data_IF_511076816638
#
_entry.id   IF_511076816638
#
_cell.length_a   1.000
_cell.length_b   1.000
_cell.length_c   1.000
_cell.angle_alpha   90.00
_cell.angle_beta   90.00
_cell.angle_gamma   90.00
#
_symmetry.space_group_name_H-M   'P 1'
#
loop_
_entity.id
_entity.type
_entity.pdbx_description
1 polymer ?
#
# COMPACT_ATOMS: atom_id res chain seq x y z
N UNK A 1 2.44 -9.77 -10.67
CA UNK A 1 2.37 -8.65 -11.89
C UNK A 1 2.76 -10.10 -13.73
N UNK A 2 3.94 -9.87 -13.57
CA UNK A 2 4.39 -10.51 -14.67
C UNK A 2 3.52 -11.80 -15.10
N UNK A 3 3.52 -12.67 -14.17
CA UNK A 3 2.61 -13.79 -14.40
C UNK A 3 1.22 -13.68 -15.09
N UNK A 4 0.47 -12.46 -14.54
CA UNK A 4 -0.49 -11.82 -15.18
C UNK A 4 -0.85 -11.73 -16.16
N UNK A 5 0.13 -10.91 -16.61
CA UNK A 5 0.25 -10.62 -18.49
C UNK A 5 0.82 -11.54 -18.71
N UNK A 6 1.84 -12.53 -18.70
CA UNK A 6 2.22 -13.46 -19.80
C UNK A 6 0.46 -14.57 -19.72
N UNK A 7 -0.33 -14.74 -18.61
CA UNK A 7 -1.19 -15.67 -18.50
C UNK A 7 -2.70 -15.12 -19.82
N UNK A 8 -2.31 -13.76 -19.41
CA UNK A 8 -3.22 -12.94 -20.35
C UNK A 8 -3.42 -13.55 -21.82
N UNK A 9 -2.05 -12.86 -22.36
CA UNK A 9 -1.48 -13.25 -23.93
C UNK A 9 -1.58 -14.66 -24.29
N UNK A 10 -1.05 -15.81 -23.29
CA UNK A 10 -1.15 -17.44 -23.99
C UNK A 10 -2.86 -17.42 -24.06
N UNK A 11 -3.62 -16.95 -23.57
CA UNK A 11 -5.42 -17.44 -23.83
C UNK A 11 -5.67 -16.48 -25.09
N UNK A 12 -4.85 -15.29 -25.17
CA UNK A 12 -5.51 -14.15 -26.22
C UNK A 12 -5.16 -14.57 -27.72
N UNK A 13 -5.96 -14.04 -28.88
CA UNK A 13 -5.40 -13.80 -29.76
C UNK A 13 -4.25 -13.19 -30.72
N UNK A 14 -4.42 -12.27 -29.67
CA UNK A 14 -2.98 -10.52 -29.76
C UNK A 14 -1.41 -11.31 -29.21
N UNK A 15 -1.77 -12.57 -27.81
CA UNK A 15 -0.51 -12.80 -28.20
C UNK A 15 0.50 -14.30 -28.82
N UNK A 16 -0.64 -15.06 -29.66
CA UNK A 16 -0.16 -15.96 -31.06
C UNK A 16 -0.09 -15.51 -31.87
N UNK A 17 0.05 -13.85 -32.52
CA UNK A 17 0.63 -13.32 -33.40
C UNK A 17 2.19 -13.14 -33.32
N UNK A 18 2.60 -13.69 -34.58
CA UNK A 18 4.27 -13.21 -34.81
C UNK A 18 4.55 -11.80 -34.34
N UNK A 19 5.33 -11.49 -33.78
CA UNK A 19 5.82 -10.49 -32.83
C UNK A 19 6.34 -9.40 -34.57
N UNK A 20 6.92 -9.74 -35.43
CA UNK A 20 7.44 -9.22 -36.48
C UNK A 20 6.02 -8.69 -37.39
N UNK A 21 4.55 -8.90 -37.08
CA UNK A 21 3.59 -9.06 -37.58
C UNK A 21 2.62 -7.08 -36.60
N UNK A 22 3.26 -7.38 -35.49
CA UNK A 22 2.11 -6.72 -34.60
C UNK A 22 2.95 -5.43 -34.68
N UNK A 23 1.98 -4.58 -35.53
CA UNK A 23 2.09 -2.51 -35.76
C UNK A 23 1.47 -2.61 -34.04
N UNK A 24 1.82 -0.32 -34.41
CA UNK A 24 1.16 0.26 -33.33
C UNK A 24 -0.32 0.49 -33.02
N UNK A 25 -0.97 0.21 -34.40
CA UNK A 25 -2.16 0.51 -34.45
C UNK A 25 -2.93 -1.37 -33.51
N UNK A 26 -1.93 -2.30 -33.75
CA UNK A 26 -2.72 -3.17 -33.32
C UNK A 26 -2.91 -3.31 -31.95
N UNK A 27 -1.69 -2.43 -30.93
CA UNK A 27 -1.18 -2.47 -29.84
C UNK A 27 -2.44 -1.57 -29.37
N UNK A 28 -2.77 -0.50 -30.20
CA UNK A 28 -3.33 0.44 -29.44
C UNK A 28 -4.83 -0.15 -29.45
N UNK A 29 -5.00 -0.47 -30.00
CA UNK A 29 -6.69 -1.30 -30.59
C UNK A 29 -6.69 -2.66 -29.30
N UNK A 30 -5.64 -3.41 -29.61
CA UNK A 30 -5.97 -4.10 -28.23
C UNK A 30 -5.92 -4.01 -26.93
N UNK A 31 -5.33 -2.84 -26.37
CA UNK A 31 -5.60 -2.46 -25.37
C UNK A 31 -6.66 -1.36 -24.93
N UNK A 32 -7.22 -0.91 -26.01
CA UNK A 32 -8.89 -0.45 -26.40
C UNK A 32 -9.86 -1.66 -25.68
N UNK A 33 -9.56 -2.66 -26.65
CA UNK A 33 -10.32 -4.02 -26.28
C UNK A 33 -10.52 -4.23 -24.80
N UNK A 34 -9.15 -4.59 -24.49
CA UNK A 34 -9.23 -4.74 -22.87
C UNK A 34 -9.72 -3.72 -22.03
N UNK A 35 -10.28 -2.56 -22.34
CA UNK A 35 -10.52 -1.63 -21.76
C UNK A 35 -12.41 -1.66 -21.65
N UNK A 36 -12.60 -1.56 -22.89
CA UNK A 36 -13.76 -1.52 -23.21
C UNK A 36 -14.89 -2.75 -23.57
N UNK A 37 -14.24 -3.87 -23.76
CA UNK A 37 -14.70 -5.14 -23.64
C UNK A 37 -14.50 -5.74 -22.64
N UNK A 38 -13.75 -6.08 -22.57
CA UNK A 38 -13.19 -6.97 -20.82
C UNK A 38 -13.10 -6.10 -19.34
N UNK A 39 -13.39 -4.84 -19.55
CA UNK A 39 -13.88 -3.86 -18.88
C UNK A 39 -12.52 -4.21 -17.41
N UNK A 40 -11.01 -4.02 -17.94
CA UNK A 40 -9.97 -3.97 -17.64
C UNK A 40 -10.25 -2.50 -16.93
N UNK A 41 -9.17 -2.36 -15.63
CA UNK A 41 -8.87 -0.74 -15.32
C UNK A 41 -7.75 -0.47 -16.12
N UNK A 42 -7.82 0.77 -15.93
CA UNK A 42 -6.07 1.97 -16.46
C UNK A 42 -5.10 0.48 -15.58
N UNK A 43 -5.25 1.03 -14.63
CA UNK A 43 -3.76 -0.05 -13.55
C UNK A 43 -3.50 -1.38 -14.46
N UNK A 44 -4.76 -1.93 -13.97
CA UNK A 44 -4.01 -3.17 -14.73
C UNK A 44 -3.54 -3.32 -16.69
N UNK A 45 -4.10 -2.56 -17.02
CA UNK A 45 -3.63 -2.43 -18.80
C UNK A 45 -2.55 -1.50 -18.38
N UNK A 46 -1.73 -0.66 -17.61
CA UNK A 46 -0.82 0.06 -17.54
C UNK A 46 0.61 -1.31 -16.95
N UNK A 47 -0.13 -1.94 -16.05
CA UNK A 47 0.91 -3.43 -15.49
C UNK A 47 0.96 -4.08 -16.73
N UNK A 48 0.34 -4.74 -17.50
CA UNK A 48 0.09 -5.74 -18.73
C UNK A 48 1.55 -4.46 -19.58
N UNK A 49 0.93 -3.56 -20.21
CA UNK A 49 2.10 -2.79 -20.92
C UNK A 49 3.45 -2.62 -20.11
N UNK A 50 3.59 -2.53 -18.80
CA UNK A 50 4.70 -2.80 -18.16
C UNK A 50 5.65 -3.55 -18.75
N UNK A 51 4.97 -5.03 -19.05
CA UNK A 51 5.44 -6.43 -18.67
C UNK A 51 5.93 -5.96 -20.74
N UNK A 52 4.97 -5.60 -21.47
CA UNK A 52 5.02 -5.74 -23.30
C UNK A 52 6.01 -4.81 -23.60
N UNK A 53 6.31 -3.68 -23.02
CA UNK A 53 6.82 -2.61 -23.62
C UNK A 53 8.38 -2.72 -23.53
N UNK A 54 9.16 -3.80 -22.41
CA UNK A 54 10.03 -4.16 -22.48
C UNK A 54 10.72 -5.02 -23.13
N UNK A 55 9.89 -6.37 -23.02
CA UNK A 55 9.75 -7.33 -24.01
C UNK A 55 10.19 -6.74 -25.93
N UNK A 56 9.39 -6.16 -26.16
CA UNK A 56 9.62 -6.03 -27.57
C UNK A 56 10.43 -4.30 -27.63
N UNK A 57 11.12 -3.95 -26.85
CA UNK A 57 11.90 -3.24 -26.97
C UNK A 57 13.43 -4.00 -27.17
N UNK A 58 13.44 -5.22 -26.58
CA UNK A 58 14.33 -6.40 -26.38
C UNK A 58 14.76 -7.11 -27.64
N UNK A 59 13.57 -6.57 -28.72
CA UNK A 59 12.94 -7.77 -29.29
C UNK A 59 13.24 -6.03 -30.97
N UNK A 60 13.55 -5.03 -30.67
CA UNK A 60 13.88 -3.95 -31.49
C UNK A 60 15.78 -4.31 -31.27
N UNK A 61 16.34 -4.24 -30.67
CA UNK A 61 17.74 -4.66 -29.61
C UNK A 61 18.28 -5.34 -30.61
N UNK A 62 17.60 -6.51 -30.53
CA UNK A 62 18.03 -7.85 -31.17
C UNK A 62 17.48 -7.88 -33.09
N UNK A 63 17.14 -6.48 -33.37
CA UNK A 63 16.54 -6.10 -34.60
C UNK A 63 15.66 -6.99 -35.47
N UNK A 64 14.97 -7.95 -34.52
CA UNK A 64 13.76 -8.56 -34.68
C UNK A 64 12.56 -7.84 -35.69
N UNK A 65 12.61 -6.19 -34.69
CA UNK A 65 11.55 -5.74 -35.15
C UNK A 65 12.35 -4.18 -35.35
N UNK A 66 11.80 -3.46 -35.93
CA UNK A 66 11.88 -2.44 -36.50
C UNK A 66 11.93 -1.06 -35.45
N UNK A 67 10.50 -1.30 -34.69
CA UNK A 67 9.98 0.04 -34.08
C UNK A 67 9.37 -0.95 -33.14
N UNK A 68 9.53 -0.56 -31.50
CA UNK A 68 8.48 -1.15 -30.40
C UNK A 68 7.13 -0.59 -30.70
N UNK A 69 5.70 -1.70 -30.84
CA UNK A 69 4.64 -1.20 -31.17
C UNK A 69 3.88 -0.67 -30.19
N UNK A 70 4.77 -0.43 -28.39
CA UNK A 70 3.83 -0.33 -27.45
C UNK A 70 4.64 1.10 -27.24
N UNK A 71 5.42 1.83 -27.50
CA UNK A 71 6.31 3.21 -27.90
C UNK A 71 5.43 4.17 -28.31
N UNK A 72 4.22 4.03 -27.31
CA UNK A 72 3.46 5.38 -27.15
C UNK A 72 2.87 6.09 -26.03
N UNK A 73 1.77 6.97 -25.50
CA UNK A 73 1.46 7.55 -24.20
C UNK A 73 0.52 6.61 -24.03
N UNK A 74 0.36 5.68 -22.84
CA UNK A 74 -0.83 5.05 -22.62
C UNK A 74 -1.83 5.71 -22.48
N UNK A 75 -2.05 6.86 -21.91
CA UNK A 75 -3.60 8.30 -21.78
C UNK A 75 -3.71 8.63 -22.78
N UNK A 76 -2.95 8.65 -24.39
CA UNK A 76 -3.64 8.90 -25.49
C UNK A 76 -4.53 7.59 -25.98
N UNK A 77 -4.29 6.38 -24.88
CA UNK A 77 -5.22 5.41 -25.61
C UNK A 77 -6.06 4.57 -25.09
N UNK A 78 -5.86 4.71 -23.58
CA UNK A 78 -7.47 4.31 -22.90
C UNK A 78 -7.68 5.04 -21.72
N UNK A 79 -8.99 5.57 -21.18
CA UNK A 79 -8.96 6.66 -20.45
C UNK A 79 -8.86 5.90 -18.78
N UNK A 80 -7.95 6.91 -18.08
CA UNK A 80 -7.41 6.61 -16.74
C UNK A 80 -8.65 6.60 -15.75
N UNK A 81 -8.96 5.87 -15.45
CA UNK A 81 -10.20 5.41 -14.79
C UNK A 81 -9.49 5.09 -13.24
N UNK A 82 -8.42 5.32 -12.88
CA UNK A 82 -8.20 4.89 -11.49
C UNK A 82 -8.41 5.79 -10.41
N UNK A 83 -8.95 5.70 -9.54
CA UNK A 83 -9.18 6.03 -8.05
C UNK A 83 -8.18 6.74 -7.27
N UNK A 84 -7.54 7.63 -7.37
CA UNK A 84 -6.45 8.34 -6.30
C UNK A 84 -7.19 7.78 -5.33
N UNK A 85 -6.59 6.97 -4.26
CA UNK A 85 -6.65 7.10 -2.72
C UNK A 85 -6.73 8.37 -1.95
N UNK A 86 -7.04 9.18 -2.11
CA UNK A 86 -6.59 10.50 -1.23
C UNK A 86 -6.59 10.32 0.35
N UNK A 87 -5.86 11.09 1.22
CA UNK A 87 -5.49 11.12 2.45
C UNK A 87 -7.32 11.71 2.85
N UNK A 88 -7.52 11.00 4.14
CA UNK A 88 -8.48 11.43 4.75
C UNK A 88 -8.64 12.51 5.51
N UNK A 89 -9.60 13.60 5.82
CA UNK A 89 -9.31 14.44 6.94
C UNK A 89 -9.29 14.13 8.25
N UNK A 90 -8.63 15.24 9.22
CA UNK A 90 -8.06 14.53 10.87
C UNK A 90 -9.48 14.45 10.98
N UNK A 91 -10.80 15.10 10.68
CA UNK A 91 -12.31 15.43 11.17
C UNK A 91 -12.64 12.97 10.80
N UNK A 92 -12.34 13.00 9.57
CA UNK A 92 -12.75 11.88 9.34
C UNK A 92 -12.14 10.85 9.67
N UNK A 93 -11.02 10.68 10.28
CA UNK A 93 -10.04 9.85 10.81
C UNK A 93 -10.50 10.07 12.59
N UNK A 94 -11.25 10.90 13.37
CA UNK A 94 -11.45 11.02 13.84
C UNK A 94 -12.18 9.77 14.41
N UNK A 95 -13.39 10.24 13.58
CA UNK A 95 -14.82 9.80 13.10
C UNK A 95 -15.01 8.52 13.00
N UNK A 96 -13.71 7.86 12.47
CA UNK A 96 -13.53 6.22 11.72
C UNK A 96 -13.10 5.80 13.20
N UNK A 97 -11.71 6.51 14.09
CA UNK A 97 -11.21 5.73 15.00
C UNK A 97 -12.04 5.67 16.31
N UNK A 98 -13.19 7.01 16.44
CA UNK A 98 -14.48 6.81 17.61
C UNK A 98 -15.14 5.06 16.98
N UNK A 99 -15.67 4.98 16.02
CA UNK A 99 -16.54 4.17 15.66
C UNK A 99 -16.20 2.92 16.32
N UNK A 100 -14.74 2.62 15.43
CA UNK A 100 -14.18 1.73 15.67
C UNK A 100 -13.74 1.24 16.85
N UNK A 101 -14.01 1.89 17.81
CA UNK A 101 -13.47 1.72 19.58
C UNK A 101 -14.95 1.82 20.18
N UNK A 102 -15.73 2.34 19.72
CA UNK A 102 -17.09 2.00 20.52
C UNK A 102 -17.72 0.64 20.02
N UNK A 103 -17.80 0.15 18.88
CA UNK A 103 -18.69 -0.97 18.09
C UNK A 103 -17.92 -2.14 18.48
N UNK A 104 -19.14 -3.19 19.68
CA UNK A 104 -18.27 -3.98 20.03
C UNK A 104 -17.93 -5.38 19.48
N UNK A 105 -17.70 -5.75 18.39
CA UNK A 105 -17.13 -6.42 17.76
C UNK A 105 -15.69 -5.70 17.03
N UNK A 106 -15.37 -4.73 16.78
CA UNK A 106 -14.51 -3.90 16.13
C UNK A 106 -13.54 -3.30 16.88
N UNK A 107 -13.89 -3.08 17.90
CA UNK A 107 -12.76 -2.39 18.74
C UNK A 107 -11.99 -3.33 19.70
N UNK A 108 -11.92 -4.59 19.56
CA UNK A 108 -10.15 -5.77 19.04
C UNK A 108 -9.60 -5.21 17.74
N UNK A 109 -10.09 -4.40 16.96
CA UNK A 109 -8.69 -4.30 15.91
C UNK A 109 -8.14 -2.74 15.75
N UNK A 110 -8.63 -1.78 17.30
CA UNK A 110 -8.88 -0.76 17.53
C UNK A 110 -7.34 -0.10 17.35
N UNK A 111 -6.47 -0.87 18.23
CA UNK A 111 -5.28 -0.67 19.04
C UNK A 111 -4.31 -0.90 17.10
N UNK A 112 -4.28 -1.38 16.63
CA UNK A 112 -4.04 -1.97 15.69
C UNK A 112 -3.98 -0.90 14.61
N UNK A 113 -5.25 -0.56 14.21
CA UNK A 113 -5.95 0.52 13.06
C UNK A 113 -5.16 2.02 13.40
N UNK A 114 -4.92 2.02 14.77
CA UNK A 114 -4.71 3.35 15.45
C UNK A 114 -3.07 3.38 15.34
N UNK A 115 -2.20 2.20 15.28
CA UNK A 115 -1.14 1.98 14.49
C UNK A 115 -0.58 2.61 13.58
N UNK A 116 -1.42 1.80 12.58
CA UNK A 116 -1.31 2.21 11.28
C UNK A 116 -2.17 3.50 10.63
N UNK A 117 -2.48 4.20 11.28
CA UNK A 117 -2.58 5.72 11.08
C UNK A 117 -1.67 6.53 11.62
N UNK A 118 -0.89 6.07 12.76
CA UNK A 118 0.17 7.07 13.10
C UNK A 118 1.36 6.25 12.98
N UNK A 119 2.01 5.18 12.40
CA UNK A 119 3.24 4.66 12.01
C UNK A 119 3.32 5.28 10.31
N UNK A 120 2.28 4.78 10.16
CA UNK A 120 2.32 4.73 8.47
C UNK A 120 3.06 3.35 7.82
N UNK A 121 2.98 2.53 8.41
CA UNK A 121 3.28 1.16 7.90
C UNK A 121 2.73 0.73 7.12
N UNK A 122 3.30 -0.26 6.08
CA UNK A 122 2.35 -0.72 5.32
C UNK A 122 1.67 -2.18 5.54
N UNK A 123 0.77 -2.80 5.43
CA UNK A 123 0.09 -3.65 5.88
C UNK A 123 0.46 -4.65 5.89
N UNK A 124 1.31 -5.19 5.07
CA UNK A 124 2.10 -6.36 4.76
C UNK A 124 3.45 -6.45 5.93
N UNK A 125 3.76 -4.85 6.24
CA UNK A 125 5.30 -4.57 7.46
C UNK A 125 4.32 -4.99 8.88
N UNK A 126 3.09 -4.31 8.94
CA UNK A 126 2.67 -4.50 10.00
C UNK A 126 1.81 -5.91 10.57
N UNK A 127 1.54 -6.87 9.80
CA UNK A 127 1.21 -7.95 9.53
C UNK A 127 2.66 -9.06 9.88
N UNK A 128 3.83 -8.60 9.48
CA UNK A 128 5.22 -9.26 9.90
C UNK A 128 5.42 -9.08 11.34
N UNK A 129 5.38 -7.83 11.42
CA UNK A 129 5.93 -7.52 13.43
C UNK A 129 5.58 -8.63 14.00
N UNK A 130 6.64 -8.85 14.82
CA UNK A 130 6.83 -9.52 16.27
C UNK A 130 6.76 -8.81 17.64
N UNK A 131 6.65 -9.47 18.52
CA UNK A 131 7.05 -8.80 19.54
C UNK A 131 8.52 -8.51 19.90
N UNK A 132 9.34 -9.31 19.48
CA UNK A 132 10.85 -8.64 19.39
C UNK A 132 11.22 -7.55 18.56
N UNK A 133 10.19 -7.20 17.77
CA UNK A 133 10.58 -6.03 16.67
C UNK A 133 10.29 -4.38 17.67
N UNK A 134 9.80 -4.76 18.43
CA UNK A 134 9.11 -3.47 19.60
C UNK A 134 9.81 -3.60 20.51
N UNK A 135 11.10 -2.50 20.70
CA UNK A 135 11.66 -1.96 21.55
C UNK A 135 11.31 -0.83 22.48
N UNK A 136 10.49 -1.37 23.41
CA UNK A 136 9.70 -0.46 24.52
C UNK A 136 11.31 0.49 25.65
N UNK A 137 12.68 -0.23 25.23
CA UNK A 137 13.24 0.89 25.94
C UNK A 137 13.56 2.23 25.31
N UNK A 138 14.21 1.45 23.54
CA UNK A 138 14.00 2.50 22.71
C UNK A 138 13.06 3.32 22.61
N UNK A 139 11.96 2.65 22.69
CA UNK A 139 10.59 3.31 22.09
C UNK A 139 10.83 3.46 20.43
N UNK A 140 11.14 2.15 19.76
CA UNK A 140 11.30 2.14 18.25
C UNK A 140 10.55 1.15 18.07
N UNK A 141 10.31 0.92 16.66
CA UNK A 141 9.74 -0.18 16.09
C UNK A 141 10.55 -0.91 14.85
N UNK A 142 11.45 -2.01 14.58
CA UNK A 142 12.00 -2.07 14.02
C UNK A 142 11.54 -2.66 12.85
N UNK A 143 12.04 -2.15 11.45
CA UNK A 143 10.84 -2.87 10.15
C UNK A 143 12.12 -3.31 9.39
N UNK A 144 12.24 -4.39 9.25
CA UNK A 144 13.14 -5.09 8.75
C UNK A 144 12.66 -6.18 7.48
N UNK A 145 11.29 -6.66 7.10
CA UNK A 145 10.78 -7.90 6.73
C UNK A 145 9.27 -7.29 6.44
N UNK A 146 8.69 -8.73 6.04
CA UNK A 146 6.90 -8.37 5.82
C UNK A 146 6.50 -9.56 5.74
N UNK A 147 5.26 -9.95 6.35
CA UNK A 147 4.41 -11.14 5.79
C UNK A 147 4.23 -11.04 4.55
N UNK A 148 4.17 -12.12 3.90
CA UNK A 148 3.12 -12.50 2.74
C UNK A 148 2.74 -13.88 3.04
N UNK A 149 1.71 -13.91 2.08
CA UNK A 149 0.82 -15.03 1.66
C UNK A 149 0.39 -15.44 0.19
N UNK A 150 0.78 -16.94 -0.22
CA UNK A 150 0.55 -17.40 -1.58
C UNK A 150 0.22 -18.82 -1.57
N UNK A 151 -1.23 -18.99 -1.87
CA UNK A 151 -2.34 -20.14 -2.35
C UNK A 151 -1.84 -21.08 -2.38
N UNK A 152 -0.06 -21.19 -2.88
CA UNK A 152 0.76 -22.26 -3.00
C UNK A 152 1.79 -22.97 -2.00
N UNK A 153 2.23 -21.76 -1.00
CA UNK A 153 3.38 -21.90 -0.47
C UNK A 153 2.67 -21.25 0.80
N UNK A 154 1.63 -20.72 1.13
CA UNK A 154 1.55 -20.35 2.46
C UNK A 154 2.05 -18.97 2.98
N UNK A 155 2.49 -19.14 4.52
CA UNK A 155 3.12 -17.63 4.66
C UNK A 155 4.39 -17.73 4.56
N UNK A 156 5.16 -16.76 4.20
CA UNK A 156 6.40 -16.61 4.25
C UNK A 156 7.26 -15.25 4.44
N UNK A 157 8.04 -15.05 5.21
CA UNK A 157 8.82 -13.77 5.47
C UNK A 157 9.31 -13.57 4.24
N UNK A 158 8.81 -11.78 4.06
CA UNK A 158 10.16 -11.23 2.76
C UNK A 158 11.09 -10.12 3.33
N UNK A 159 12.24 -10.44 3.35
CA UNK A 159 13.19 -9.13 3.38
C UNK A 159 12.46 -8.22 2.94
N UNK A 160 12.90 -6.80 3.31
CA UNK A 160 12.84 -5.33 2.60
C UNK A 160 13.71 -5.31 1.21
N UNK A 161 13.41 -5.47 0.64
CA UNK A 161 14.34 -5.23 -1.10
C UNK A 161 15.09 -4.58 -1.17
N UNK A 162 15.04 -3.31 -0.62
CA UNK A 162 15.70 -2.24 -0.57
C UNK A 162 16.67 -1.71 1.21
N UNK A 163 17.90 -1.09 1.01
CA UNK A 163 18.01 -0.43 2.23
C UNK A 163 17.16 0.81 2.65
N UNK A 164 16.32 1.10 2.18
CA UNK A 164 15.57 1.99 2.41
C UNK A 164 14.22 1.43 3.06
N UNK A 165 13.76 0.08 2.74
CA UNK A 165 12.96 -0.59 3.24
C UNK A 165 12.97 -1.23 4.82
N UNK A 166 14.60 -1.13 5.63
CA UNK A 166 15.18 -1.83 6.77
C UNK A 166 15.02 -0.38 7.30
N UNK A 167 14.42 -0.19 8.39
CA UNK A 167 14.08 1.37 9.42
C UNK A 167 13.65 0.76 10.67
N UNK A 168 14.15 2.17 11.59
CA UNK A 168 13.81 2.19 12.77
C UNK A 168 12.93 3.11 12.92
N UNK A 169 11.38 2.88 13.38
CA UNK A 169 10.40 4.36 13.53
C UNK A 169 10.24 4.19 14.96
N UNK A 170 10.22 5.74 15.44
CA UNK A 170 10.18 5.97 16.71
C UNK A 170 8.62 5.96 17.42
N UNK A 171 8.39 5.70 18.15
CA UNK A 171 6.76 5.12 18.88
C UNK A 171 6.56 7.08 19.83
N UNK A 172 5.29 7.18 19.84
CA UNK A 172 4.52 7.82 20.35
C UNK A 172 4.23 7.34 21.70
N UNK A 173 4.21 7.79 22.61
CA UNK A 173 4.09 7.17 23.98
C UNK A 173 2.16 6.44 23.44
N UNK A 174 1.52 7.10 22.98
CA UNK A 174 -0.24 6.57 22.37
C UNK A 174 0.19 5.02 21.54
N UNK A 175 1.12 5.14 20.40
CA UNK A 175 1.60 3.89 19.98
C UNK A 175 2.21 2.67 20.45
N UNK A 176 2.77 2.93 21.51
CA UNK A 176 3.28 2.32 22.46
C UNK A 176 1.96 1.40 23.34
N UNK A 177 1.42 2.77 24.23
CA UNK A 177 0.92 1.87 25.01
C UNK A 177 -0.67 0.95 23.93
N UNK A 178 -0.99 1.44 22.90
CA UNK A 178 -1.61 0.67 21.78
C UNK A 178 -0.84 -1.09 21.84
N UNK A 179 1.14 -0.80 21.54
CA UNK A 179 1.46 -2.09 21.41
C UNK A 179 1.39 -2.65 22.86
N UNK A 180 1.86 -2.06 24.00
CA UNK A 180 1.38 -3.02 25.12
C UNK A 180 -0.07 -3.82 25.43
N UNK A 181 -1.23 -3.36 24.97
CA UNK A 181 -2.62 -3.70 24.96
C UNK A 181 -2.77 -4.67 23.73
N UNK A 182 -2.01 -4.61 23.05
CA UNK A 182 -2.54 -5.90 21.90
C UNK A 182 -1.21 -7.06 22.39
N UNK A 183 0.23 -7.32 22.95
CA UNK A 183 0.70 -7.78 23.37
C UNK A 183 0.31 -8.71 24.57
N UNK A 184 -0.61 -7.37 25.72
CA UNK A 184 -2.13 -7.90 26.80
C UNK A 184 -2.88 -8.98 26.54
N UNK A 185 -3.18 -8.74 25.51
CA UNK A 185 -4.54 -9.15 24.84
C UNK A 185 -4.67 -10.39 23.73
N UNK A 186 -3.01 -10.22 23.71
CA UNK A 186 -2.51 -11.95 22.77
C UNK A 186 -3.26 -12.80 23.12
N UNK A 187 -3.54 -13.68 22.15
CA UNK A 187 -3.96 -14.86 22.21
C UNK A 187 -3.37 -16.12 21.08
N UNK A 188 -2.44 -16.14 21.11
CA UNK A 188 -1.60 -17.24 20.40
C UNK A 188 -2.45 -18.50 20.62
N UNK A 189 -2.28 -19.61 19.59
CA UNK A 189 -2.94 -20.72 19.75
C UNK A 189 -1.61 -21.39 20.75
N UNK A 190 -2.23 -23.03 20.91
CA UNK A 190 -0.74 -23.72 21.86
C UNK A 190 0.32 -23.96 21.07
N UNK A 191 0.45 -24.22 20.09
CA UNK A 191 1.16 -24.18 19.37
C UNK A 191 1.55 -22.81 17.53
N UNK A 192 2.22 -22.35 18.43
CA UNK A 192 2.48 -20.39 17.75
C UNK A 192 3.28 -20.52 16.79
N UNK A 193 2.57 -20.56 15.50
CA UNK A 193 3.05 -20.56 13.96
C UNK A 193 4.57 -20.23 14.24
N UNK A 194 5.69 -20.30 13.56
CA UNK A 194 6.85 -20.31 13.05
C UNK A 194 7.18 -19.78 11.65
N UNK A 195 6.98 -18.99 10.90
CA UNK A 195 7.56 -18.62 9.34
C UNK A 195 8.57 -18.28 9.66
N UNK A 196 9.76 -18.99 8.78
CA UNK A 196 10.81 -18.65 8.29
C UNK A 196 11.58 -17.57 9.03
N UNK A 197 11.96 -18.71 10.54
CA UNK A 197 12.72 -18.45 12.22
C UNK A 197 11.64 -16.78 12.89
N UNK A 198 10.76 -16.82 12.26
CA UNK A 198 9.89 -15.29 12.99
C UNK A 198 8.89 -16.06 13.68
N UNK A 199 8.59 -15.82 15.03
CA UNK A 199 7.32 -15.92 15.84
C UNK A 199 7.09 -14.72 16.73
N UNK A 200 5.86 -14.90 17.32
CA UNK A 200 5.11 -13.60 18.59
C UNK A 200 4.62 -12.74 17.44
N UNK A 201 3.98 -13.02 16.31
CA UNK A 201 3.28 -12.15 15.71
C UNK A 201 2.03 -11.90 16.27
N UNK A 202 1.91 -10.56 16.30
CA UNK A 202 0.26 -9.86 17.21
C UNK A 202 -0.94 -10.41 16.95
N UNK A 203 -1.30 -10.48 15.85
CA UNK A 203 -2.60 -11.29 15.58
C UNK A 203 -2.43 -12.04 15.06
N UNK A 204 -3.80 -13.24 15.39
CA UNK A 204 -4.37 -14.30 15.18
C UNK A 204 -5.91 -13.89 15.02
N UNK A 205 -6.06 -15.15 13.88
CA UNK A 205 -7.77 -15.03 13.37
C UNK A 205 -8.13 -16.51 14.68
N UNK A 206 -9.64 -16.63 14.29
CA UNK A 206 -10.19 -17.77 14.95
C UNK A 206 -9.65 -19.19 14.91
N UNK A 207 -9.01 -19.57 13.98
CA UNK A 207 -7.85 -20.94 13.40
C UNK A 207 -6.82 -20.78 14.31
N UNK A 208 -6.14 -19.79 14.61
CA UNK A 208 -4.55 -19.74 15.62
C UNK A 208 -4.28 -19.53 14.27
N UNK A 209 -4.66 -18.88 13.01
CA UNK A 209 -3.83 -18.35 11.78
C UNK A 209 -3.29 -17.16 11.58
N UNK A 210 -1.93 -16.30 11.44
CA UNK A 210 -1.72 -15.29 11.39
C UNK A 210 -2.69 -14.50 10.63
N UNK A 211 -3.07 -13.54 11.17
CA UNK A 211 -3.58 -12.26 10.42
C UNK A 211 -2.32 -11.51 9.49
N UNK A 212 -2.76 -11.48 8.09
CA UNK A 212 -2.50 -11.18 7.00
C UNK A 212 -3.03 -10.14 6.38
N UNK A 213 -2.27 -9.25 5.37
CA UNK A 213 -2.74 -8.20 4.80
C UNK A 213 -4.30 -8.13 4.25
N UNK A 214 -4.84 -9.55 3.59
CA UNK A 214 -5.94 -9.33 2.90
C UNK A 214 -7.08 -10.01 4.19
N UNK A 215 -7.09 -10.18 5.30
CA UNK A 215 -7.81 -9.96 6.95
C UNK A 215 -7.53 -8.79 7.25
N UNK A 216 -6.81 -7.67 6.75
CA UNK A 216 -7.12 -6.41 7.49
C UNK A 216 -7.19 -5.93 6.72
N UNK A 217 -7.75 -5.91 5.23
CA UNK A 217 -8.15 -5.80 4.04
C UNK A 217 -9.92 -5.56 4.04
N UNK A 218 -10.21 -7.03 4.60
CA UNK A 218 -11.28 -6.95 5.20
C UNK A 218 -11.99 -6.39 6.21
N UNK A 219 -11.74 -6.70 7.37
CA UNK A 219 -12.14 -5.70 8.41
C UNK A 219 -12.54 -4.38 8.17
N UNK A 220 -11.65 -4.30 7.43
CA UNK A 220 -11.63 -2.18 7.14
C UNK A 220 -13.03 -1.80 6.10
N UNK A 221 -13.09 -3.13 5.28
CA UNK A 221 -14.64 -2.76 4.13
C UNK A 221 -15.44 -3.33 5.57
N UNK A 222 -15.71 -4.86 5.93
CA UNK A 222 -16.56 -4.34 6.80
C UNK A 222 -16.94 -2.96 8.20
N UNK A 223 -16.02 -2.74 8.48
CA UNK A 223 -16.23 -1.44 9.60
C UNK A 223 -16.83 -0.35 8.97
N UNK A 224 -16.28 -0.26 7.11
CA UNK A 224 -16.92 1.11 6.53
C UNK A 224 -18.34 0.30 6.43
N UNK A 225 -19.04 -0.71 5.48
CA UNK A 225 -20.00 -1.62 5.40
C UNK A 225 -21.12 -1.50 6.54
N UNK A 226 -20.29 -1.46 7.44
CA UNK A 226 -21.36 -1.41 8.66
C UNK A 226 -21.96 0.06 9.09
N UNK A 227 -20.68 0.93 9.50
CA UNK A 227 -20.93 2.62 9.68
C UNK A 227 -21.81 2.75 8.51
N UNK A 228 -21.78 2.68 7.27
CA UNK A 228 -22.30 3.46 6.20
C UNK A 228 -23.72 2.53 6.58
N UNK A 229 -23.90 1.31 6.66
CA UNK A 229 -25.41 0.88 7.11
C UNK A 229 -26.39 2.07 7.99
N UNK A 230 -25.26 2.18 9.34
CA UNK A 230 -25.65 2.40 10.34
C UNK A 230 -26.07 4.31 10.42
N UNK A 231 -24.90 4.92 9.15
CA UNK A 231 -25.12 6.35 9.89
C UNK A 231 -25.70 6.58 7.96
N UNK A 232 -26.73 8.00 8.59
CA UNK A 232 -26.97 8.92 7.64
C UNK A 232 -25.88 9.05 6.07
N UNK A 233 -24.71 9.94 6.97
CA UNK A 233 -23.94 10.66 5.93
C UNK A 233 -22.85 9.28 6.43
N UNK A 234 -22.52 9.16 4.92
CA UNK A 234 -21.45 7.68 4.22
C UNK A 234 -19.96 8.13 4.79
N UNK A 235 -19.34 7.48 4.76
CA UNK A 235 -18.01 7.30 5.01
C UNK A 235 -17.32 6.94 4.25
N UNK A 236 -16.15 7.43 3.57
CA UNK A 236 -15.46 7.35 2.15
C UNK A 236 -14.67 6.22 2.27
N UNK A 237 -14.46 5.35 1.73
CA UNK A 237 -13.60 3.91 1.33
C UNK A 237 -11.97 4.35 2.06
N UNK A 238 -11.89 3.56 3.42
CA UNK A 238 -10.60 3.86 4.30
C UNK A 238 -10.37 2.51 4.21
N UNK A 239 -9.15 2.68 3.77
CA UNK A 239 -7.79 1.01 3.71
C UNK A 239 -6.56 1.17 4.32
N UNK A 240 -6.39 0.33 5.02
CA UNK A 240 -4.84 -0.12 5.28
C UNK A 240 -3.50 1.29 4.36
N UNK A 241 -4.01 1.22 3.46
CA UNK A 241 -2.98 2.15 2.56
C UNK A 241 -3.55 3.36 2.32
N UNK A 242 -5.22 3.69 2.45
CA UNK A 242 -5.57 5.10 3.09
C UNK A 242 -4.71 6.08 4.63
N UNK A 243 -4.71 4.56 5.22
CA UNK A 243 -4.01 5.20 6.73
C UNK A 243 -2.76 5.75 6.26
N UNK A 244 -1.66 5.06 5.58
CA UNK A 244 -0.44 5.27 5.58
C UNK A 244 -0.35 6.34 4.97
N UNK A 245 -1.44 6.89 3.63
CA UNK A 245 -1.14 8.09 3.12
C UNK A 245 -1.88 9.12 3.74
N UNK A 246 -2.62 8.96 4.72
CA UNK A 246 -3.17 10.25 5.50
C UNK A 246 -2.27 10.17 6.73
N UNK A 247 -1.47 9.28 7.08
CA UNK A 247 0.16 9.79 7.94
C UNK A 247 1.26 10.49 6.96
N UNK A 248 1.59 10.06 6.31
CA UNK A 248 1.96 11.47 5.31
C UNK A 248 1.90 12.34 4.94
N UNK A 249 0.32 12.49 4.25
CA UNK A 249 -0.28 13.65 4.68
C UNK A 249 0.38 14.81 5.67
N UNK A 250 -0.53 13.96 6.74
CA UNK A 250 -0.16 14.94 7.68
C UNK A 250 0.89 14.98 8.50
N UNK A 251 2.21 14.27 8.08
CA UNK A 251 3.10 14.52 8.74
C UNK A 251 3.72 15.98 7.44
N UNK A 252 3.88 16.09 6.27
CA UNK A 252 4.16 16.80 5.45
C UNK A 252 3.60 18.56 6.02
N UNK A 253 1.96 18.24 5.88
CA UNK A 253 1.41 19.39 6.48
C UNK A 253 1.55 19.85 7.88
N UNK A 254 2.48 19.28 8.72
CA UNK A 254 2.87 19.79 9.88
C UNK A 254 4.19 20.51 9.28
N UNK A 255 4.81 19.88 8.32
CA UNK A 255 6.25 20.65 8.37
C UNK A 255 7.91 19.86 8.25
N UNK A 256 6.93 18.50 8.45
CA UNK A 256 8.30 17.36 8.84
C UNK A 256 9.11 17.38 7.44
N UNK A 257 10.29 17.16 7.75
CA UNK A 257 11.53 17.16 6.40
C UNK A 257 11.16 16.40 5.65
N UNK A 258 11.33 16.91 4.35
CA UNK A 258 11.17 15.43 3.19
C UNK A 258 11.75 14.09 3.35
N UNK A 259 13.43 14.30 3.63
CA UNK A 259 13.83 13.07 3.98
C UNK A 259 13.35 12.31 5.52
N UNK A 260 13.26 13.34 6.15
CA UNK A 260 13.01 12.16 7.46
C UNK A 260 11.53 11.58 7.18
N UNK A 261 10.34 12.15 6.72
CA UNK A 261 9.42 11.71 5.98
C UNK A 261 9.94 10.15 5.06
N UNK A 262 10.29 10.38 4.66
CA UNK A 262 11.09 9.54 2.90
C UNK A 262 11.47 8.03 3.93
N UNK A 263 12.24 8.41 4.83
CA UNK A 263 12.53 7.27 5.64
C UNK A 263 11.68 6.70 6.84
N UNK A 264 10.88 7.44 7.09
CA UNK A 264 9.77 6.61 7.94
C UNK A 264 8.81 5.85 7.21
N UNK A 265 8.80 6.35 6.09
CA UNK A 265 7.77 5.81 5.10
C UNK A 265 8.49 5.11 4.48
N UNK A 266 10.12 4.49 3.86
CA UNK A 266 10.62 3.90 3.72
C UNK A 266 10.51 3.65 2.04
N UNK A 267 10.05 4.97 1.62
CA UNK A 267 9.97 5.08 0.12
C UNK A 267 11.68 5.52 -0.34
N UNK A 268 11.82 4.68 -1.80
CA UNK A 268 12.99 3.90 -1.83
C UNK A 268 13.41 5.38 -3.10
N UNK A 269 12.16 5.84 -3.76
CA UNK A 269 12.32 7.07 -4.30
C UNK A 269 11.67 8.42 -3.44
N UNK A 270 12.66 9.69 -3.67
CA UNK A 270 11.81 10.84 -3.01
C UNK A 270 10.39 11.18 -3.45
N UNK A 271 10.69 11.07 -4.89
CA UNK A 271 9.83 12.33 -5.60
C UNK A 271 8.45 10.95 -5.03
N UNK A 272 8.13 10.14 -4.60
CA UNK A 272 7.02 9.70 -3.80
C UNK A 272 6.50 10.27 -2.84
N UNK A 273 7.62 10.94 -1.50
CA UNK A 273 7.27 11.71 -0.62
C UNK A 273 7.02 13.26 -1.02
N UNK A 274 7.84 13.63 -2.07
CA UNK A 274 7.62 15.40 -2.66
C UNK A 274 6.36 15.29 -3.09
N UNK A 275 5.51 14.42 -3.70
CA UNK A 275 3.93 14.21 -4.49
C UNK A 275 3.49 14.63 -3.10
N UNK A 276 3.88 14.51 -1.70
CA UNK A 276 2.47 14.73 -0.75
C UNK A 276 2.64 16.11 -0.62
N UNK A 277 3.80 16.96 -0.45
CA UNK A 277 3.83 18.30 -0.45
C UNK A 277 4.07 19.26 -1.51
N UNK A 278 2.76 18.82 -3.00
CA UNK A 278 2.63 20.10 -4.07
C UNK A 278 1.61 20.50 -3.89
N UNK A 279 0.82 20.30 -2.91
CA UNK A 279 0.15 21.22 -2.38
C UNK A 279 0.58 22.38 -1.50
N UNK A 280 1.50 22.89 -1.28
CA UNK A 280 2.04 23.75 -0.68
C UNK A 280 1.51 25.03 -1.73
N UNK A 281 0.26 25.87 -0.54
CA UNK A 281 -0.31 27.24 -1.28
C UNK A 281 0.54 28.76 -0.85
N UNK A 282 0.00 30.06 -1.37
CA UNK A 282 1.19 31.05 -1.19
C UNK A 282 0.97 31.25 0.36
N UNK A 283 -0.17 30.70 0.68
CA UNK A 283 -0.04 31.02 2.48
C UNK A 283 0.93 29.71 3.21
N UNK A 284 1.15 28.98 3.00
CA UNK A 284 1.86 28.02 3.53
C UNK A 284 3.42 28.28 2.74
N UNK A 285 3.82 29.27 1.83
CA UNK A 285 5.16 29.64 1.73
C UNK A 285 5.33 30.55 2.96
N UNK A 286 4.27 31.93 3.11
CA UNK A 286 4.05 33.16 3.89
C UNK A 286 4.41 33.05 5.41
N UNK A 287 3.83 31.66 5.75
CA UNK A 287 3.81 31.09 6.44
C UNK A 287 5.48 30.35 7.62
N UNK A 288 5.71 30.05 6.38
CA UNK A 288 7.59 29.69 6.19
C UNK A 288 8.10 30.85 6.31
N UNK A 289 8.41 31.75 5.82
CA UNK A 289 9.25 32.80 5.31
C UNK A 289 8.96 33.79 6.92
N UNK A 290 7.79 33.23 7.70
CA UNK A 290 7.51 34.25 8.78
C UNK A 290 8.33 33.50 10.26
N UNK A 291 8.36 32.41 9.84
CA UNK A 291 9.28 31.15 10.88
C UNK A 291 10.56 31.13 10.49
N UNK A 292 10.86 31.66 9.58
CA UNK A 292 12.34 31.94 9.06
C UNK A 292 13.17 33.06 9.72
N UNK A 293 11.93 34.43 9.73
CA UNK A 293 12.48 35.42 10.18
C UNK A 293 12.32 35.58 12.02
N UNK A 294 12.23 34.74 12.48
CA UNK A 294 12.69 34.42 14.20
C UNK A 294 13.90 33.76 14.58
N UNK A 295 14.64 33.70 13.43
CA UNK A 295 16.25 33.60 13.76
C UNK A 295 17.17 34.92 13.48
#
# INVERSE_FOLDING_TARGET
MFKYGINLLKKDPFGKRRIDTVRISDAKCWLIHLQQVEKKSYSSIHSIRGVLRPSFQLAVDDDLIRKNPFQFQLMEVVVNDSVTREAISRAEERKFLRFVKEDPHFCRYYEGIYILFKTGLRISEFCGLTISDIDFKEHTINIDHQLQKKSKIGYYIQETKTTSGTRKIPMTADVEECFRKIIEKRNPPKAEPMVDGKSGFLYFDKSGSICYSLHWEHYFQHIIQKYNNTYKVQMNVITPHVCRHTYCSNMAKTGMNPKALQYLMGHSDISVTLNTYTHVILEDAREEIARLRIV
#
